data_IF_302786404140
#
_entry.id   IF_302786404140
#
_cell.length_a   1.000
_cell.length_b   1.000
_cell.length_c   1.000
_cell.angle_alpha   90.00
_cell.angle_beta   90.00
_cell.angle_gamma   90.00
#
_symmetry.space_group_name_H-M   'P 1'
#
loop_
_entity.id
_entity.type
_entity.pdbx_description
1 polymer ?
#
# COMPACT_ATOMS: atom_id res chain seq x y z
N UNK A 1 11.72 29.37 9.63
CA UNK A 1 13.21 30.06 10.26
C UNK A 1 12.29 30.58 11.59
N UNK A 2 12.01 29.27 12.84
CA UNK A 2 10.92 30.39 13.82
C UNK A 2 12.37 31.27 14.69
N UNK A 3 11.50 32.30 15.10
CA UNK A 3 12.78 33.18 15.80
C UNK A 3 13.36 32.74 17.01
N UNK A 4 14.18 32.86 17.81
CA UNK A 4 14.78 32.22 18.98
C UNK A 4 13.86 32.54 20.22
N UNK A 5 12.78 33.92 19.57
CA UNK A 5 12.06 34.90 20.74
C UNK A 5 10.57 33.76 21.00
N UNK A 6 10.04 32.78 20.11
CA UNK A 6 9.20 32.36 19.99
C UNK A 6 9.44 30.73 20.96
N UNK A 7 10.80 30.18 20.85
CA UNK A 7 10.76 29.33 21.58
C UNK A 7 11.56 29.46 23.27
N UNK A 8 11.34 30.42 23.81
CA UNK A 8 11.91 30.70 24.88
C UNK A 8 10.81 31.12 25.47
N UNK A 9 9.18 31.01 24.87
CA UNK A 9 7.86 31.14 25.46
C UNK A 9 7.84 29.70 25.78
N UNK A 10 7.78 28.56 25.18
CA UNK A 10 7.38 27.29 25.58
C UNK A 10 8.19 26.60 26.71
N UNK A 11 9.70 27.17 27.53
CA UNK A 11 10.11 26.72 28.52
C UNK A 11 9.53 27.05 30.17
N UNK A 12 8.64 26.28 31.29
CA UNK A 12 8.06 26.62 32.10
C UNK A 12 9.07 26.88 32.59
N UNK A 13 8.07 28.89 33.77
CA UNK A 13 9.17 28.62 34.79
C UNK A 13 8.88 28.32 36.33
N UNK A 14 9.29 28.02 37.22
CA UNK A 14 10.65 27.61 37.45
C UNK A 14 10.79 26.23 37.53
N UNK A 15 11.89 25.38 37.10
CA UNK A 15 12.30 24.29 38.01
C UNK A 15 13.24 23.44 37.41
N UNK A 16 13.28 22.46 35.92
CA UNK A 16 14.49 21.66 35.91
C UNK A 16 14.79 22.17 34.62
N UNK A 17 16.26 22.17 34.14
CA UNK A 17 16.77 22.32 32.83
C UNK A 17 16.31 21.05 31.99
N UNK A 18 15.85 22.16 30.70
CA UNK A 18 15.19 20.52 29.67
C UNK A 18 16.04 19.68 29.13
N UNK A 19 17.52 19.68 29.43
CA UNK A 19 18.03 18.52 29.38
C UNK A 19 18.14 17.87 30.79
N UNK A 20 18.35 18.21 31.52
CA UNK A 20 17.76 17.35 32.56
C UNK A 20 16.74 17.08 32.81
N UNK A 21 15.67 17.59 32.19
CA UNK A 21 14.34 16.94 32.34
C UNK A 21 14.05 15.75 31.30
N UNK A 22 15.11 15.87 29.98
CA UNK A 22 14.71 14.75 29.23
C UNK A 22 15.87 13.61 29.70
N UNK A 23 16.76 13.86 30.09
CA UNK A 23 17.74 12.59 30.80
C UNK A 23 16.67 12.06 32.20
N UNK A 24 16.45 12.68 33.04
CA UNK A 24 15.04 11.89 34.32
C UNK A 24 14.03 11.55 33.37
N UNK A 25 13.35 12.06 32.87
CA UNK A 25 12.78 10.82 31.97
C UNK A 25 13.34 9.78 30.93
N UNK A 26 14.08 9.46 30.54
CA UNK A 26 14.99 8.18 30.23
C UNK A 26 15.79 7.90 31.53
N UNK A 27 15.73 8.19 32.26
CA UNK A 27 16.29 7.65 33.65
C UNK A 27 14.92 7.05 33.91
N UNK A 28 14.02 7.21 34.14
CA UNK A 28 12.54 7.26 34.85
C UNK A 28 11.97 5.93 34.05
N UNK A 29 12.18 5.85 33.14
CA UNK A 29 11.41 5.05 31.93
C UNK A 29 12.28 3.47 32.99
N UNK A 30 13.51 3.17 32.58
CA UNK A 30 14.52 2.32 33.49
C UNK A 30 14.38 1.80 34.92
N UNK A 31 13.72 2.73 35.72
CA UNK A 31 13.73 2.62 36.93
C UNK A 31 12.44 2.26 37.26
N UNK A 32 11.39 2.66 36.58
CA UNK A 32 9.80 2.41 37.02
C UNK A 32 9.88 0.97 36.22
N UNK A 33 8.59 0.54 37.47
CA UNK A 33 8.15 -1.05 37.17
C UNK A 33 6.57 -0.93 36.85
N UNK A 34 6.15 0.08 36.33
CA UNK A 34 4.71 0.85 36.05
C UNK A 34 4.35 0.56 34.42
N UNK A 35 4.03 -0.31 33.42
CA UNK A 35 3.73 -0.06 32.39
C UNK A 35 3.67 1.21 31.93
N UNK A 36 2.07 1.91 32.56
CA UNK A 36 1.48 2.95 32.39
C UNK A 36 2.73 4.25 32.50
N UNK A 37 3.48 4.41 33.44
CA UNK A 37 4.56 5.15 33.19
C UNK A 37 5.33 4.96 32.40
N UNK A 38 6.01 3.78 32.31
CA UNK A 38 6.98 3.57 30.89
C UNK A 38 5.89 4.05 29.36
N UNK A 39 4.98 4.10 29.50
CA UNK A 39 3.65 4.58 28.30
C UNK A 39 3.94 5.74 28.16
N UNK A 40 3.71 6.93 29.81
CA UNK A 40 3.66 8.33 29.32
C UNK A 40 5.19 9.12 29.22
N UNK A 41 6.00 8.24 29.68
CA UNK A 41 7.32 8.87 29.57
C UNK A 41 7.74 8.50 28.17
N UNK A 42 7.57 7.72 27.67
CA UNK A 42 8.03 6.90 25.77
C UNK A 42 7.03 8.16 25.06
N UNK A 43 5.88 8.63 25.70
CA UNK A 43 4.84 9.29 24.39
C UNK A 43 5.37 10.80 24.66
N UNK A 44 6.03 10.99 26.05
CA UNK A 44 6.72 12.34 26.36
C UNK A 44 8.23 12.68 25.31
N UNK A 45 8.97 11.63 25.61
CA UNK A 45 10.39 11.54 24.63
C UNK A 45 9.83 11.62 23.04
N UNK A 46 8.91 10.94 22.78
CA UNK A 46 8.65 10.93 21.06
C UNK A 46 7.81 12.49 20.83
N UNK A 47 7.13 12.67 21.38
CA UNK A 47 6.50 14.55 21.48
C UNK A 47 7.90 15.30 21.22
N UNK A 48 9.09 15.71 22.50
CA UNK A 48 10.28 15.86 22.27
C UNK A 48 10.89 16.15 21.31
N UNK A 49 11.00 15.06 20.94
CA UNK A 49 11.36 14.71 19.12
C UNK A 49 10.99 15.20 17.61
N UNK A 50 9.87 15.77 18.25
CA UNK A 50 9.19 16.46 16.88
C UNK A 50 9.84 17.96 16.57
N UNK A 51 10.10 18.36 17.61
CA UNK A 51 10.91 20.08 17.49
C UNK A 51 12.61 19.69 17.65
N UNK A 52 13.34 19.97 16.53
CA UNK A 52 14.55 19.99 16.41
C UNK A 52 15.48 20.57 17.46
N UNK A 53 14.86 21.70 17.92
CA UNK A 53 15.90 22.32 19.38
C UNK A 53 15.78 21.06 20.05
N UNK A 54 15.26 20.04 20.40
CA UNK A 54 15.49 18.83 21.55
C UNK A 54 16.13 17.74 20.73
N UNK A 55 16.60 17.87 19.80
CA UNK A 55 17.27 16.67 19.10
C UNK A 55 19.06 16.36 20.26
N UNK A 56 19.44 17.46 20.12
CA UNK A 56 20.85 17.06 21.12
C UNK A 56 20.23 16.62 22.51
N UNK A 57 19.69 17.25 23.15
CA UNK A 57 19.02 17.06 24.58
C UNK A 57 18.85 15.30 24.37
N UNK A 58 18.06 14.81 23.58
CA UNK A 58 17.40 13.05 23.56
C UNK A 58 18.74 12.39 22.99
N UNK A 59 19.96 12.53 22.20
CA UNK A 59 20.95 12.36 21.61
C UNK A 59 21.58 11.88 22.72
N UNK A 60 22.20 12.88 23.80
CA UNK A 60 22.83 12.79 25.30
C UNK A 60 22.17 11.99 25.80
N UNK A 61 20.71 12.12 26.19
CA UNK A 61 20.10 11.02 26.88
C UNK A 61 20.37 9.90 26.60
N UNK A 62 20.51 9.11 25.43
CA UNK A 62 20.39 7.89 24.91
C UNK A 62 18.80 7.69 24.29
N UNK A 63 18.03 8.77 24.58
CA UNK A 63 16.45 8.47 24.41
C UNK A 63 16.63 7.37 22.54
N UNK A 64 17.71 8.10 21.94
CA UNK A 64 17.42 7.06 20.36
C UNK A 64 17.43 5.10 20.90
N UNK A 65 18.38 5.06 21.34
CA UNK A 65 18.72 3.19 21.91
C UNK A 65 17.33 2.77 22.40
N UNK A 66 17.02 3.67 23.47
CA UNK A 66 15.40 3.14 24.65
C UNK A 66 14.25 3.01 23.33
N UNK A 67 14.29 4.06 21.89
CA UNK A 67 13.20 4.08 20.82
C UNK A 67 13.32 2.92 20.25
N UNK A 68 14.41 2.02 19.89
CA UNK A 68 14.92 0.87 19.35
C UNK A 68 14.42 -0.29 20.08
N UNK A 69 15.04 0.08 21.25
CA UNK A 69 14.68 -1.11 22.56
C UNK A 69 12.87 -1.17 22.41
N UNK A 70 11.95 -0.32 22.76
CA UNK A 70 10.89 -0.06 22.70
C UNK A 70 10.35 -0.85 21.58
N UNK A 71 10.71 -1.17 20.57
CA UNK A 71 10.46 -2.00 19.21
C UNK A 71 10.70 -3.30 19.51
N UNK A 72 11.26 -3.35 20.65
CA UNK A 72 11.59 -5.30 20.39
C UNK A 72 10.32 -5.35 21.81
N UNK A 73 9.63 -4.81 22.19
CA UNK A 73 8.69 -5.11 23.36
C UNK A 73 7.46 -5.94 22.79
N UNK A 74 6.61 -6.26 23.73
CA UNK A 74 5.49 -7.02 23.37
C UNK A 74 4.25 -6.11 23.49
N UNK A 75 4.09 -4.72 23.94
CA UNK A 75 3.45 -3.83 24.11
C UNK A 75 3.52 -2.42 23.03
N UNK A 76 1.98 -2.73 22.07
CA UNK A 76 1.98 -1.91 21.28
C UNK A 76 2.20 -0.55 21.50
N UNK A 77 1.37 0.00 22.46
CA UNK A 77 2.05 1.60 23.03
C UNK A 77 3.17 2.08 22.88
N UNK A 78 4.33 0.96 23.25
CA UNK A 78 5.31 1.18 23.44
C UNK A 78 5.95 1.16 22.41
N UNK A 79 6.01 0.41 21.30
CA UNK A 79 6.35 -0.01 20.10
C UNK A 79 5.77 1.61 19.27
N UNK A 80 5.03 1.88 19.33
CA UNK A 80 4.23 3.44 18.55
C UNK A 80 4.82 4.30 19.12
N UNK A 81 4.95 4.92 20.24
CA UNK A 81 5.85 5.48 20.65
C UNK A 81 7.16 5.77 20.58
N UNK A 82 7.76 4.70 20.30
CA UNK A 82 9.37 4.07 20.29
C UNK A 82 9.42 4.25 18.16
N UNK A 83 8.66 3.99 18.02
CA UNK A 83 8.73 4.45 16.17
C UNK A 83 8.55 6.14 15.87
N UNK A 84 7.30 6.15 16.14
CA UNK A 84 6.58 7.66 15.98
C UNK A 84 8.17 8.22 16.73
N UNK A 85 8.66 8.43 17.77
CA UNK A 85 10.51 9.03 18.49
C UNK A 85 11.60 8.78 17.18
N UNK A 86 11.35 7.74 16.69
CA UNK A 86 12.22 7.54 15.69
C UNK A 86 11.61 8.15 14.41
N UNK A 87 10.72 8.36 13.86
CA UNK A 87 10.37 8.91 12.55
C UNK A 87 10.48 10.34 12.59
N UNK A 88 10.38 11.12 13.67
CA UNK A 88 10.49 12.45 14.00
C UNK A 88 11.89 12.91 14.28
N UNK A 89 12.71 12.05 14.75
CA UNK A 89 14.08 12.47 15.01
C UNK A 89 15.01 11.95 13.53
N UNK A 90 14.85 11.32 12.60
CA UNK A 90 15.81 10.72 11.80
C UNK A 90 16.08 11.51 10.97
N UNK A 91 15.07 12.53 10.27
CA UNK A 91 15.96 13.96 9.59
C UNK A 91 17.19 14.66 10.51
N UNK A 92 17.72 14.27 11.61
CA UNK A 92 19.19 14.67 11.84
C UNK A 92 19.72 13.96 11.47
N UNK A 93 21.12 14.59 10.60
CA UNK A 93 21.93 13.26 10.28
C UNK A 93 22.56 12.30 11.41
N UNK A 94 22.77 12.80 12.32
CA UNK A 94 23.23 11.92 13.17
C UNK A 94 22.55 10.50 13.76
N UNK A 95 21.22 10.73 14.18
CA UNK A 95 20.15 10.44 14.23
C UNK A 95 20.23 9.22 12.98
N UNK A 96 20.03 9.57 11.51
CA UNK A 96 20.05 9.01 10.46
C UNK A 96 20.84 7.79 10.34
N UNK A 97 22.23 8.41 10.49
CA UNK A 97 23.27 6.77 10.44
C UNK A 97 23.26 5.77 11.13
N UNK A 98 22.78 6.43 12.69
CA UNK A 98 22.57 5.57 14.06
C UNK A 98 21.24 4.43 13.44
N UNK A 99 19.90 5.04 12.66
CA UNK A 99 19.00 3.88 12.29
C UNK A 99 19.83 2.90 11.50
N UNK A 100 20.74 3.48 10.43
CA UNK A 100 21.24 2.47 9.19
C UNK A 100 21.79 1.72 9.39
N UNK A 101 22.28 1.37 10.97
CA UNK A 101 23.13 0.26 11.71
C UNK A 101 22.31 -0.59 11.45
N UNK A 102 23.20 -1.88 11.04
CA UNK A 102 22.06 -3.37 10.79
C UNK A 102 21.17 -3.70 11.63
N UNK A 103 21.68 -3.63 13.18
CA UNK A 103 20.93 -3.95 14.18
C UNK A 103 20.03 -3.54 14.22
N UNK A 104 19.82 -2.24 13.94
CA UNK A 104 18.67 -1.10 14.28
C UNK A 104 17.74 -1.47 12.92
N UNK A 105 18.19 -1.25 11.92
CA UNK A 105 17.77 -1.67 10.49
C UNK A 105 16.72 -3.09 10.93
N UNK A 106 17.22 -3.88 11.48
CA UNK A 106 16.47 -5.63 11.58
C UNK A 106 15.74 -5.32 12.80
N UNK A 107 15.26 -4.48 13.98
CA UNK A 107 14.59 -4.19 14.80
C UNK A 107 14.14 -3.84 13.91
N UNK A 108 13.57 -2.55 13.24
CA UNK A 108 12.73 -2.14 12.64
C UNK A 108 11.84 -3.06 11.39
N UNK A 109 12.75 -3.78 10.77
CA UNK A 109 12.27 -4.65 9.75
C UNK A 109 11.22 -6.02 10.35
N UNK A 110 11.92 -6.59 12.01
CA UNK A 110 11.47 -7.38 12.57
C UNK A 110 9.79 -6.96 12.84
N UNK A 111 9.97 -5.81 13.48
CA UNK A 111 8.61 -5.09 13.88
C UNK A 111 7.58 -5.27 12.86
N UNK A 112 8.21 -4.42 11.96
CA UNK A 112 7.54 -4.49 10.29
C UNK A 112 6.79 -5.45 9.81
N UNK A 113 7.25 -6.87 9.89
CA UNK A 113 7.09 -8.20 9.81
C UNK A 113 6.37 -8.64 10.56
N UNK A 114 6.52 -8.68 11.71
CA UNK A 114 5.33 -9.19 12.86
C UNK A 114 4.01 -8.71 13.02
N UNK A 115 4.20 -6.88 12.76
CA UNK A 115 2.91 -6.33 13.57
C UNK A 115 1.66 -6.44 12.49
N UNK A 116 0.51 -6.47 13.59
CA UNK A 116 -0.72 -6.14 12.51
C UNK A 116 -1.24 -4.51 12.90
N UNK A 117 -1.06 -4.08 13.82
CA UNK A 117 -1.32 -2.89 13.87
C UNK A 117 -1.25 -1.65 13.21
N UNK A 118 -2.36 -1.11 12.44
CA UNK A 118 -1.78 0.17 11.44
C UNK A 118 -0.95 0.94 11.59
N UNK A 119 -0.99 1.66 13.26
CA UNK A 119 -0.48 2.65 13.53
C UNK A 119 1.13 2.30 13.39
N UNK A 120 1.13 1.14 13.99
CA UNK A 120 2.95 0.83 13.92
C UNK A 120 2.97 0.76 12.20
N UNK A 121 2.43 0.21 11.57
CA UNK A 121 2.82 0.20 10.29
C UNK A 121 2.78 1.48 9.46
N UNK A 122 1.62 2.56 9.92
CA UNK A 122 1.84 3.54 9.11
C UNK A 122 3.36 4.55 9.63
N UNK A 123 3.72 4.59 10.54
CA UNK A 123 5.02 4.89 11.24
C UNK A 123 6.39 4.36 10.32
N UNK A 124 6.53 2.89 10.37
CA UNK A 124 7.19 2.64 9.85
C UNK A 124 7.24 2.55 8.47
N UNK A 125 6.41 2.69 7.49
CA UNK A 125 6.32 3.14 6.34
C UNK A 125 6.78 4.93 5.91
N UNK A 126 6.44 5.65 6.93
CA UNK A 126 6.91 7.18 6.95
C UNK A 126 8.75 7.22 7.40
N UNK A 127 8.97 6.15 8.30
CA UNK A 127 10.27 6.13 8.62
C UNK A 127 11.12 5.63 7.63
N UNK A 128 10.54 4.57 7.10
CA UNK A 128 11.12 4.07 5.85
C UNK A 128 11.29 4.64 4.69
N UNK A 129 10.60 5.68 4.15
CA UNK A 129 10.17 7.28 3.42
C UNK A 129 11.44 8.17 3.48
N UNK A 130 11.33 8.54 4.88
CA UNK A 130 12.21 9.44 5.47
C UNK A 130 13.77 9.09 4.81
N UNK A 131 14.21 7.84 5.85
CA UNK A 131 15.43 7.34 5.68
C UNK A 131 15.65 6.93 3.82
N UNK A 132 14.85 6.85 3.32
CA UNK A 132 15.20 6.91 2.03
C UNK A 132 15.71 8.20 1.04
N UNK A 133 15.10 9.00 1.64
CA UNK A 133 14.87 10.50 0.68
C UNK A 133 16.44 11.38 0.79
N UNK A 134 16.79 10.61 2.23
CA UNK A 134 18.07 11.16 2.66
C UNK A 134 19.65 10.45 2.82
N UNK A 135 19.36 9.54 2.02
CA UNK A 135 20.15 8.66 1.44
C UNK A 135 21.65 9.49 0.27
N UNK A 136 22.95 9.30 0.58
CA UNK A 136 23.33 9.40 -0.47
C UNK A 136 22.74 8.43 -1.62
N UNK A 137 23.20 9.06 -2.96
CA UNK A 137 22.98 8.68 -4.13
C UNK A 137 23.57 7.16 -4.33
N UNK A 138 24.65 6.87 -3.69
CA UNK A 138 25.13 5.59 -4.18
C UNK A 138 24.91 4.39 -2.86
N UNK A 139 23.55 4.99 -2.06
CA UNK A 139 23.24 3.90 -0.90
C UNK A 139 22.56 2.58 -1.26
N UNK A 140 23.07 1.47 -1.05
CA UNK A 140 22.59 0.33 -1.74
C UNK A 140 20.74 0.26 -0.73
N UNK A 141 19.95 0.88 -1.63
CA UNK A 141 18.53 0.78 -0.67
C UNK A 141 18.09 -0.18 -0.50
N UNK A 142 18.79 -1.31 -1.24
CA UNK A 142 18.08 -2.63 -0.73
C UNK A 142 18.19 -3.43 0.83
N UNK A 143 18.98 -2.51 1.38
CA UNK A 143 19.21 -2.93 2.74
C UNK A 143 18.28 -2.50 3.92
N UNK A 144 17.40 -1.53 3.22
CA UNK A 144 16.20 -0.89 4.14
C UNK A 144 15.04 -1.76 3.33
N UNK A 145 14.76 -1.74 1.92
CA UNK A 145 13.83 -2.15 1.11
C UNK A 145 13.93 -3.76 0.83
N UNK A 146 14.04 -4.28 1.95
CA UNK A 146 14.09 -5.66 1.46
C UNK A 146 12.88 -6.87 1.37
N UNK A 147 12.94 -7.62 0.47
CA UNK A 147 11.97 -8.28 -0.38
C UNK A 147 10.84 -8.93 0.46
N UNK A 148 11.69 -9.11 2.16
CA UNK A 148 10.26 -8.88 3.04
C UNK A 148 9.02 -7.86 3.13
N UNK A 149 9.89 -6.62 3.22
CA UNK A 149 8.86 -5.13 3.12
C UNK A 149 8.26 -5.15 2.15
N UNK A 150 8.70 -5.26 0.71
CA UNK A 150 8.41 -5.04 -0.31
C UNK A 150 7.29 -6.04 -0.98
N UNK A 151 7.15 -7.52 0.03
CA UNK A 151 6.38 -8.55 0.05
C UNK A 151 5.27 -8.21 0.74
N UNK A 152 5.27 -7.32 2.27
CA UNK A 152 4.22 -7.21 2.81
C UNK A 152 3.85 -6.00 2.76
N UNK A 153 4.60 -5.07 1.85
CA UNK A 153 4.06 -3.76 1.46
C UNK A 153 2.70 -4.24 0.50
N UNK A 154 2.85 -4.86 -0.48
CA UNK A 154 2.65 -5.56 -1.95
C UNK A 154 1.68 -6.35 -1.36
N UNK A 155 1.55 -7.11 -0.24
CA UNK A 155 0.63 -7.85 0.52
C UNK A 155 -0.67 -7.21 0.53
N UNK A 156 -0.59 -6.27 0.72
CA UNK A 156 -2.22 -5.28 0.86
C UNK A 156 -2.69 -5.01 -0.44
N UNK A 157 -1.93 -5.07 -1.92
CA UNK A 157 -2.61 -5.46 -3.09
C UNK A 157 -3.11 -7.15 -3.14
N UNK A 158 -2.82 -7.69 -2.14
CA UNK A 158 -3.77 -9.14 -2.29
C UNK A 158 -4.77 -9.35 -2.18
N UNK A 159 -6.27 -9.35 -2.68
CA UNK A 159 -7.44 -9.52 -2.65
C UNK A 159 -8.05 -9.64 -1.47
N UNK A 160 -8.75 -9.02 -1.04
CA UNK A 160 -10.26 -9.39 -0.50
C UNK A 160 -10.84 -10.24 -1.23
N UNK A 161 -10.89 -11.50 -0.43
CA UNK A 161 -11.88 -12.56 -1.51
C UNK A 161 -13.43 -12.89 -1.76
N UNK A 162 -13.01 -11.31 -2.46
CA UNK A 162 -14.15 -10.75 -3.66
C UNK A 162 -14.41 -12.26 -4.25
N UNK A 163 -16.26 -12.67 -4.16
CA UNK A 163 -16.66 -13.56 -5.28
C UNK A 163 -15.85 -13.53 -6.73
N UNK A 164 -15.33 -14.19 -7.17
CA UNK A 164 -15.20 -14.39 -8.90
C UNK A 164 -15.58 -15.44 -9.10
N UNK A 165 -15.58 -15.33 -10.60
CA UNK A 165 -15.68 -16.06 -11.69
C UNK A 165 -14.80 -16.37 -12.64
N UNK A 166 -14.42 -17.40 -13.56
CA UNK A 166 -13.12 -17.25 -13.98
C UNK A 166 -14.09 -18.13 -15.10
N UNK A 167 -13.98 -17.48 -16.76
CA UNK A 167 -14.21 -18.05 -18.27
C UNK A 167 -13.42 -17.98 -18.58
N UNK A 168 -13.42 -19.17 -19.57
CA UNK A 168 -11.93 -19.03 -21.16
C UNK A 168 -12.84 -18.97 -21.85
N UNK A 169 -12.19 -18.11 -22.83
CA UNK A 169 -12.48 -17.89 -23.97
C UNK A 169 -11.60 -17.74 -25.29
N UNK A 170 -11.80 -18.71 -26.17
CA UNK A 170 -10.85 -18.59 -27.57
C UNK A 170 -11.57 -18.17 -28.65
N UNK A 171 -11.28 -17.15 -29.35
CA UNK A 171 -12.03 -16.31 -30.15
C UNK A 171 -11.46 -16.53 -31.65
N UNK A 172 -12.69 -17.09 -32.48
CA UNK A 172 -12.05 -17.44 -33.62
C UNK A 172 -12.30 -16.35 -34.77
N UNK A 173 -11.92 -17.19 -35.94
CA UNK A 173 -12.20 -15.89 -37.32
C UNK A 173 -13.37 -15.86 -37.50
N UNK A 174 -14.22 -16.41 -37.41
CA UNK A 174 -16.03 -16.55 -37.94
C UNK A 174 -16.10 -15.46 -37.04
N UNK A 175 -15.95 -15.28 -35.38
CA UNK A 175 -16.63 -14.62 -34.62
C UNK A 175 -16.26 -13.19 -34.94
N UNK A 176 -14.80 -13.17 -35.73
CA UNK A 176 -14.65 -11.51 -36.04
C UNK A 176 -15.15 -11.15 -37.52
N UNK A 177 -15.46 -11.96 -37.96
CA UNK A 177 -16.00 -11.91 -39.29
C UNK A 177 -17.60 -11.44 -39.00
N UNK A 178 -18.40 -12.01 -38.23
CA UNK A 178 -19.94 -11.64 -37.31
C UNK A 178 -19.93 -10.33 -36.52
N UNK A 179 -18.76 -10.13 -35.59
CA UNK A 179 -18.64 -9.01 -35.22
C UNK A 179 -17.94 -7.41 -36.45
N UNK A 180 -17.81 -8.15 -37.25
CA UNK A 180 -17.07 -7.11 -37.91
C UNK A 180 -18.63 -6.46 -38.37
N UNK A 181 -19.08 -7.62 -39.37
CA UNK A 181 -20.37 -7.24 -40.36
C UNK A 181 -21.49 -6.57 -39.90
N UNK A 182 -22.02 -7.27 -38.01
CA UNK A 182 -22.99 -6.77 -37.33
C UNK A 182 -22.43 -5.02 -36.96
N UNK A 183 -21.17 -4.72 -36.48
CA UNK A 183 -20.73 -3.34 -36.23
C UNK A 183 -20.27 -2.09 -37.00
N UNK A 184 -20.35 -3.14 -38.59
CA UNK A 184 -19.06 -2.23 -39.47
C UNK A 184 -17.84 -2.03 -39.44
N UNK A 185 -17.49 -2.33 -37.95
CA UNK A 185 -15.55 -2.43 -37.98
C UNK A 185 -15.08 -3.39 -38.93
N UNK A 186 -15.00 -2.98 -40.27
CA UNK A 186 -14.20 -3.90 -41.05
C UNK A 186 -12.38 -3.66 -41.09
N UNK A 187 -12.13 -2.89 -39.69
CA UNK A 187 -10.47 -2.66 -40.11
C UNK A 187 -9.77 -3.77 -40.27
N UNK A 188 -8.76 -3.77 -41.14
CA UNK A 188 -7.33 -5.02 -41.43
C UNK A 188 -7.12 -6.01 -40.75
N UNK A 189 -6.65 -5.62 -39.17
CA UNK A 189 -6.19 -5.59 -38.01
C UNK A 189 -6.86 -6.67 -37.74
N UNK A 190 -8.34 -7.04 -38.14
CA UNK A 190 -9.50 -8.38 -37.85
C UNK A 190 -9.77 -9.06 -38.59
N UNK A 191 -9.22 -9.09 -40.04
CA UNK A 191 -9.39 -9.82 -41.20
C UNK A 191 -8.19 -11.32 -41.43
N UNK A 192 -9.49 -11.93 -42.53
CA UNK A 192 -8.18 -13.34 -42.72
C UNK A 192 -6.76 -13.05 -43.35
N UNK A 193 -7.30 -11.65 -44.09
CA UNK A 193 -5.65 -11.50 -44.80
C UNK A 193 -4.77 -10.83 -43.92
N UNK A 194 -4.71 -10.93 -42.94
CA UNK A 194 -3.41 -10.24 -41.97
C UNK A 194 -2.59 -11.77 -41.49
N UNK A 195 -1.74 -12.54 -40.94
CA UNK A 195 -0.76 -13.41 -40.65
C UNK A 195 -1.63 -14.07 -39.27
N UNK A 196 -2.46 -14.97 -38.89
CA UNK A 196 -2.64 -15.38 -37.93
C UNK A 196 -2.32 -14.84 -36.55
N UNK A 197 -1.22 -14.90 -36.31
CA UNK A 197 -0.06 -14.40 -35.30
C UNK A 197 -0.52 -12.80 -35.39
N UNK A 198 -0.89 -11.93 -36.12
CA UNK A 198 -0.45 -11.13 -36.11
C UNK A 198 -1.93 -10.12 -36.45
N UNK A 199 -3.03 -11.06 -36.06
CA UNK A 199 -4.32 -10.76 -36.45
C UNK A 199 -4.99 -10.29 -35.03
N UNK A 200 -5.95 -9.37 -34.37
CA UNK A 200 -6.22 -9.05 -33.42
C UNK A 200 -7.60 -9.08 -33.12
N UNK A 201 -8.36 -9.37 -32.00
CA UNK A 201 -9.85 -9.23 -31.65
C UNK A 201 -10.11 -7.92 -31.56
N UNK A 202 -11.27 -7.80 -32.04
CA UNK A 202 -11.52 -6.04 -31.66
C UNK A 202 -11.87 -5.79 -30.27
N UNK A 203 -11.92 -4.56 -29.93
CA UNK A 203 -11.48 -3.97 -28.32
C UNK A 203 -13.03 -4.14 -27.73
N UNK A 204 -13.73 -3.38 -28.94
CA UNK A 204 -15.15 -3.48 -28.59
C UNK A 204 -16.20 -4.69 -28.11
N UNK A 205 -15.53 -6.14 -28.91
CA UNK A 205 -15.76 -7.11 -28.72
C UNK A 205 -15.60 -8.06 -27.62
N UNK A 206 -14.23 -7.85 -26.89
CA UNK A 206 -13.71 -8.18 -25.31
C UNK A 206 -15.15 -7.49 -24.40
N UNK A 207 -14.86 -6.25 -24.71
CA UNK A 207 -15.77 -5.45 -23.67
C UNK A 207 -17.01 -6.08 -23.46
N UNK A 208 -17.75 -6.52 -24.95
CA UNK A 208 -18.99 -7.02 -25.25
C UNK A 208 -18.94 -8.29 -24.76
N UNK A 209 -17.72 -9.85 -24.59
CA UNK A 209 -17.70 -10.56 -24.29
C UNK A 209 -18.40 -10.15 -22.62
N UNK A 210 -17.37 -9.82 -21.79
CA UNK A 210 -17.43 -9.39 -20.20
C UNK A 210 -18.74 -8.74 -19.85
N UNK A 211 -19.50 -8.17 -20.42
CA UNK A 211 -20.99 -7.20 -20.51
C UNK A 211 -21.72 -8.39 -20.80
N UNK A 212 -21.30 -9.38 -21.39
CA UNK A 212 -22.49 -10.76 -21.15
C UNK A 212 -22.41 -11.52 -20.38
N UNK A 213 -21.01 -11.71 -20.35
CA UNK A 213 -20.90 -12.65 -18.41
C UNK A 213 -21.45 -11.97 -17.39
N UNK A 214 -21.13 -10.54 -17.36
CA UNK A 214 -21.69 -10.05 -16.35
C UNK A 214 -23.33 -9.89 -16.11
N UNK A 215 -23.98 -10.05 -17.11
CA UNK A 215 -25.29 -9.71 -17.40
C UNK A 215 -26.59 -11.12 -17.20
N UNK A 216 -25.64 -12.19 -17.48
CA UNK A 216 -25.69 -13.61 -17.75
C UNK A 216 -25.52 -14.77 -16.49
N UNK A 217 -24.25 -14.47 -16.23
CA UNK A 217 -23.83 -15.50 -15.19
C UNK A 217 -23.49 -15.37 -14.00
N UNK A 218 -23.04 -14.19 -14.13
CA UNK A 218 -22.19 -13.35 -12.70
C UNK A 218 -22.11 -11.74 -12.93
N UNK A 219 -22.56 -11.15 -11.37
CA UNK A 219 -23.20 -11.81 -10.27
C UNK A 219 -24.70 -12.54 -10.58
N UNK A 220 -25.05 -12.47 -11.65
CA UNK A 220 -26.27 -13.27 -11.72
C UNK A 220 -27.21 -12.68 -12.87
N UNK A 221 -28.40 -13.18 -13.07
CA UNK A 221 -29.45 -12.77 -14.24
C UNK A 221 -29.98 -11.70 -13.86
N UNK A 222 -30.51 -10.88 -14.51
CA UNK A 222 -31.16 -9.27 -14.23
C UNK A 222 -29.92 -8.59 -14.10
N UNK A 223 -28.66 -8.64 -13.90
CA UNK A 223 -28.11 -7.85 -13.71
C UNK A 223 -27.62 -6.49 -15.02
N UNK A 224 -28.07 -5.23 -14.36
CA UNK A 224 -27.99 -3.85 -15.17
C UNK A 224 -26.76 -3.03 -15.39
N UNK A 225 -26.09 -3.21 -16.36
CA UNK A 225 -24.80 -2.43 -16.53
C UNK A 225 -24.93 -1.06 -16.52
N UNK A 226 -24.89 -0.30 -15.74
CA UNK A 226 -24.73 1.19 -15.62
C UNK A 226 -23.87 1.98 -15.72
N UNK A 227 -22.74 2.00 -15.61
CA UNK A 227 -21.22 2.16 -16.46
C UNK A 227 -19.97 1.37 -16.06
N UNK A 228 -19.34 1.30 -17.15
CA UNK A 228 -18.24 0.64 -17.40
C UNK A 228 -16.77 1.74 -17.80
N UNK A 229 -15.68 1.62 -16.84
CA UNK A 229 -14.47 2.07 -17.69
C UNK A 229 -13.04 1.28 -17.93
N UNK A 230 -12.83 1.12 -18.41
CA UNK A 230 -11.92 0.25 -18.92
C UNK A 230 -10.47 0.60 -19.99
N UNK A 231 -9.77 -0.03 -20.58
CA UNK A 231 -8.16 0.18 -20.69
C UNK A 231 -7.87 -1.09 -21.64
N UNK A 232 -7.50 -1.14 -23.14
CA UNK A 232 -6.59 -2.05 -23.89
C UNK A 232 -5.15 -1.64 -23.46
N UNK A 233 -5.00 -2.26 -23.10
CA UNK A 233 -3.45 -2.58 -22.19
C UNK A 233 -2.61 -3.32 -23.18
N UNK A 234 -3.11 -4.30 -24.12
CA UNK A 234 -2.07 -5.26 -24.80
C UNK A 234 -3.13 -5.92 -25.70
N UNK A 235 -2.92 -5.95 -27.26
CA UNK A 235 -3.59 -6.92 -28.27
C UNK A 235 -3.99 -8.16 -27.98
N UNK A 236 -5.15 -8.47 -28.27
CA UNK A 236 -5.63 -9.84 -27.69
C UNK A 236 -5.60 -10.24 -29.32
N UNK A 237 -4.84 -11.83 -28.97
CA UNK A 237 -4.88 -12.39 -30.04
C UNK A 237 -5.96 -13.42 -30.44
N UNK A 238 -5.92 -13.82 -31.57
CA UNK A 238 -6.94 -14.99 -32.08
C UNK A 238 -6.44 -16.31 -32.17
N UNK A 239 -7.47 -17.44 -32.04
CA UNK A 239 -6.93 -18.54 -31.68
C UNK A 239 -5.86 -19.30 -30.42
N UNK A 240 -6.40 -18.25 -29.47
CA UNK A 240 -5.59 -18.47 -28.37
C UNK A 240 -6.34 -17.60 -26.92
N UNK A 241 -6.47 -18.76 -26.06
CA UNK A 241 -7.10 -18.80 -24.90
C UNK A 241 -7.05 -17.37 -24.16
N UNK A 242 -7.97 -16.96 -23.93
CA UNK A 242 -8.23 -15.67 -23.01
C UNK A 242 -8.88 -15.86 -22.06
N UNK A 243 -8.32 -15.87 -20.78
CA UNK A 243 -8.80 -16.45 -19.18
C UNK A 243 -9.51 -14.41 -18.97
N UNK A 244 -10.72 -15.16 -19.14
CA UNK A 244 -11.60 -14.17 -18.52
C UNK A 244 -12.33 -13.77 -16.72
N UNK A 245 -11.68 -12.92 -15.86
CA UNK A 245 -11.72 -12.84 -14.63
C UNK A 245 -12.89 -11.99 -14.02
N UNK A 246 -13.93 -11.79 -13.50
CA UNK A 246 -14.81 -11.11 -13.01
C UNK A 246 -14.90 -10.96 -11.59
N UNK A 247 -14.61 -9.92 -10.57
CA UNK A 247 -14.55 -9.92 -9.02
C UNK A 247 -15.64 -9.27 -8.87
N UNK A 248 -16.27 -9.64 -7.58
CA UNK A 248 -17.56 -8.22 -6.94
C UNK A 248 -16.76 -7.93 -6.02
N UNK A 249 -16.59 -6.43 -5.98
CA UNK A 249 -16.02 -5.70 -4.96
C UNK A 249 -17.09 -5.80 -3.89
N UNK A 250 -18.58 -5.17 -4.09
CA UNK A 250 -19.43 -4.47 -3.00
C UNK A 250 -20.29 -5.19 -3.78
N UNK A 251 -21.10 -6.40 -2.93
CA UNK A 251 -22.91 -6.88 -3.26
C UNK A 251 -23.61 -5.81 -2.44
N UNK A 252 -24.34 -4.85 -3.40
CA UNK A 252 -25.40 -4.18 -2.89
C UNK A 252 -26.50 -3.37 -4.13
N UNK A 253 -27.70 -2.81 -4.03
CA UNK A 253 -28.34 -2.38 -5.39
C UNK A 253 -27.41 -1.87 -6.34
N UNK A 254 -26.47 -0.85 -5.67
CA UNK A 254 -25.72 -0.46 -7.19
C UNK A 254 -24.09 -1.37 -6.60
N UNK A 255 -23.94 -2.60 -7.56
CA UNK A 255 -23.00 -3.39 -7.00
C UNK A 255 -21.56 -2.63 -7.55
N UNK A 256 -20.55 -2.90 -7.19
CA UNK A 256 -18.78 -2.66 -8.21
C UNK A 256 -18.17 -4.12 -8.62
N UNK A 257 -17.88 -4.31 -9.61
CA UNK A 257 -17.28 -5.30 -10.16
C UNK A 257 -16.06 -4.67 -11.08
N UNK A 258 -14.55 -5.34 -10.84
CA UNK A 258 -14.01 -5.13 -11.44
C UNK A 258 -13.67 -6.35 -12.15
N UNK A 259 -12.70 -6.31 -13.72
CA UNK A 259 -12.72 -7.64 -14.40
C UNK A 259 -11.09 -7.52 -15.12
N UNK A 260 -10.69 -8.70 -15.28
CA UNK A 260 -9.56 -9.29 -16.45
C UNK A 260 -9.21 -9.77 -17.38
N UNK A 261 -9.16 -9.42 -18.33
CA UNK A 261 -9.07 -10.77 -19.06
C UNK A 261 -6.85 -10.73 -19.81
N UNK A 262 -6.54 -12.02 -19.37
CA UNK A 262 -5.75 -12.52 -19.37
C UNK A 262 -5.12 -13.37 -20.68
N UNK A 263 -4.22 -13.05 -21.59
CA UNK A 263 -3.62 -13.86 -22.84
C UNK A 263 -2.26 -14.06 -22.28
N UNK A 264 -1.68 -15.38 -22.57
CA UNK A 264 -0.41 -15.79 -22.34
C UNK A 264 0.53 -15.24 -21.17
N UNK A 265 -0.29 -15.31 -19.59
CA UNK A 265 0.27 -14.51 -18.42
C UNK A 265 0.29 -12.86 -18.34
N UNK A 266 -0.20 -12.68 -19.62
CA UNK A 266 -0.46 -11.19 -19.30
C UNK A 266 -1.78 -10.07 -19.39
N UNK A 267 -1.99 -9.42 -18.91
CA UNK A 267 -3.27 -8.30 -18.46
C UNK A 267 -3.16 -7.70 -19.83
N UNK A 268 -4.67 -8.18 -20.75
CA UNK A 268 -4.73 -7.67 -22.45
C UNK A 268 -5.44 -6.27 -21.98
N UNK A 269 -6.60 -6.95 -21.47
CA UNK A 269 -7.84 -5.83 -20.91
C UNK A 269 -8.20 -6.06 -19.75
N UNK A 270 -8.70 -4.89 -19.11
CA UNK A 270 -8.73 -4.42 -17.86
C UNK A 270 -10.10 -3.13 -17.86
N UNK A 271 -10.63 -3.75 -16.09
CA UNK A 271 -11.83 -2.78 -16.26
C UNK A 271 -12.59 -3.01 -14.53
N UNK A 272 -13.85 -1.76 -14.67
CA UNK A 272 -14.37 -2.09 -13.46
C UNK A 272 -16.02 -1.45 -14.12
N UNK A 273 -16.81 -2.07 -13.54
CA UNK A 273 -18.23 -1.67 -13.99
C UNK A 273 -19.13 -1.77 -12.39
N UNK A 274 -20.24 -0.43 -12.51
CA UNK A 274 -21.31 -0.11 -11.87
C UNK A 274 -22.61 -0.66 -12.29
N UNK A 275 -23.12 -1.79 -11.57
CA UNK A 275 -24.01 -2.57 -11.88
C UNK A 275 -25.51 -2.26 -10.88
N UNK A 276 -26.56 -2.32 -11.76
CA UNK A 276 -27.95 -2.40 -10.55
C UNK A 276 -28.41 -4.16 -10.39
N UNK A 277 -27.93 -4.53 -9.61
CA UNK A 277 -28.69 -5.66 -9.19
C UNK A 277 -29.80 -5.60 -9.21
N UNK A 278 -30.98 -5.63 -9.94
CA UNK A 278 -32.39 -5.60 -9.83
C UNK A 278 -32.62 -7.53 -8.97
N UNK A 279 -32.96 -7.30 -7.67
CA UNK A 279 -33.65 -8.45 -7.17
C UNK A 279 -34.86 -9.19 -7.58
N UNK A 280 -34.82 -10.10 -8.26
CA UNK A 280 -35.88 -11.21 -8.50
C UNK A 280 -36.64 -10.65 -7.34
N UNK A 281 -37.59 -10.07 -7.94
CA UNK A 281 -39.06 -9.41 -7.43
C UNK A 281 -39.61 -10.78 -6.61
N UNK A 282 -39.18 -10.77 -5.33
CA UNK A 282 -40.03 -11.85 -4.54
C UNK A 282 -40.00 -12.80 -4.03
#
# INVERSE_FOLDING_TARGET
>A
MYSHAYLKRKTPEPGVNRQEFIEHLVEEFYTTTNIEAQEQVSANLANFAYDPINWDYLKSAEALKLFVELLQTSNENLQIFGIAGLCNICLDKESHYFLLQKSHLNSIQTLFAKTGNLEIILNILTLIYQLLTSLDADYDKTVILTIEILKKINKNTTSARYPEVKVIKRFTQNELDQFSQLTGDKNIVHSSSVPIEQRRVHGAFLNAIVAGIIGTQFPGPGTIVLEQRFAFLRPCLIETDTEIYIRLLKARKISLVTYECIQNQQVIFQGEAKLLLTGINK
#
